data_IF_484300607140
#
_entry.id   IF_484300607140
#
_cell.length_a   1.000
_cell.length_b   1.000
_cell.length_c   1.000
_cell.angle_alpha   90.00
_cell.angle_beta   90.00
_cell.angle_gamma   90.00
#
_symmetry.space_group_name_H-M   'P 1'
#
loop_
_entity.id
_entity.type
_entity.pdbx_description
1 polymer ?
#
# COMPACT_ATOMS: atom_id res chain seq x y z
N UNK A 1 7.97 5.95 20.63
CA UNK A 1 8.83 7.17 20.12
C UNK A 1 9.56 6.22 19.25
N UNK A 2 9.80 7.05 18.32
CA UNK A 2 10.79 6.46 16.73
C UNK A 2 11.98 6.22 17.49
N UNK A 3 12.76 5.03 17.41
CA UNK A 3 13.88 4.95 17.45
C UNK A 3 14.48 5.55 16.47
N UNK A 4 15.41 6.56 16.36
CA UNK A 4 16.61 6.88 15.15
C UNK A 4 17.23 5.74 14.76
N UNK A 5 18.28 5.23 15.35
CA UNK A 5 19.23 4.25 14.75
C UNK A 5 18.13 3.17 14.33
N UNK A 6 17.04 2.63 14.30
CA UNK A 6 16.35 1.73 13.79
C UNK A 6 15.71 2.34 12.53
N UNK A 7 15.29 3.70 12.66
CA UNK A 7 14.98 4.46 11.37
C UNK A 7 16.63 4.32 10.12
N UNK A 8 17.18 4.92 11.07
CA UNK A 8 18.52 5.24 9.94
C UNK A 8 19.21 3.47 9.47
N UNK A 9 18.91 2.50 10.02
CA UNK A 9 18.62 1.23 9.70
C UNK A 9 18.15 1.08 8.12
N UNK A 10 16.90 1.36 8.57
CA UNK A 10 15.89 1.06 7.04
C UNK A 10 16.18 1.91 6.31
N UNK A 11 16.39 2.95 6.27
CA UNK A 11 16.45 3.60 5.34
C UNK A 11 17.72 3.61 4.81
N UNK A 12 19.42 2.97 5.50
CA UNK A 12 19.92 1.93 4.58
C UNK A 12 19.61 1.01 3.74
N UNK A 13 18.72 0.56 4.56
CA UNK A 13 18.20 -0.95 3.49
C UNK A 13 17.24 -0.24 2.20
N UNK A 14 17.13 0.67 2.42
CA UNK A 14 16.01 1.20 0.93
C UNK A 14 16.81 1.82 0.02
N UNK A 15 18.26 2.31 0.44
CA UNK A 15 19.22 2.84 -0.32
C UNK A 15 20.10 1.37 -0.84
N UNK A 16 20.41 0.30 -0.24
CA UNK A 16 20.93 -0.89 -0.68
C UNK A 16 19.68 -1.40 -1.57
N UNK A 17 18.75 -2.07 -1.32
CA UNK A 17 17.58 -2.44 -2.29
C UNK A 17 17.89 -1.42 -3.33
N UNK A 18 17.72 -0.49 -3.82
CA UNK A 18 17.56 0.21 -5.01
C UNK A 18 18.84 0.72 -5.12
N UNK A 19 20.02 0.26 -5.08
CA UNK A 19 21.58 0.46 -5.63
C UNK A 19 22.01 1.85 -5.56
N UNK A 20 20.96 2.88 -4.63
CA UNK A 20 21.35 4.03 -4.72
C UNK A 20 22.49 4.49 -4.01
N UNK A 21 23.22 5.66 -4.06
CA UNK A 21 24.18 6.71 -3.06
C UNK A 21 23.21 7.18 -2.37
N UNK A 22 23.83 7.34 -1.18
CA UNK A 22 23.10 8.75 -0.31
C UNK A 22 23.07 10.02 -0.58
N UNK A 23 23.89 10.35 -1.79
CA UNK A 23 23.55 11.79 -2.40
C UNK A 23 22.45 11.58 -3.19
N UNK A 24 22.17 10.28 -4.20
CA UNK A 24 21.21 10.31 -4.89
C UNK A 24 20.05 10.07 -4.74
N UNK A 25 19.97 9.28 -3.37
CA UNK A 25 18.49 9.36 -2.50
C UNK A 25 18.25 10.65 -1.85
N UNK A 26 19.07 11.52 -1.39
CA UNK A 26 18.41 13.00 -1.79
C UNK A 26 18.21 13.60 -2.23
N UNK A 27 18.80 13.44 -3.72
CA UNK A 27 18.30 14.13 -4.75
C UNK A 27 17.03 13.89 -4.98
N UNK A 28 16.35 12.36 -4.96
CA UNK A 28 15.47 11.74 -5.48
C UNK A 28 14.11 12.08 -4.46
N UNK A 29 14.47 12.50 -3.56
CA UNK A 29 13.82 12.92 -2.33
C UNK A 29 13.18 14.01 -2.33
N UNK A 30 14.30 14.78 -2.64
CA UNK A 30 14.11 16.13 -2.83
C UNK A 30 14.21 16.83 -1.64
N UNK A 31 15.67 16.18 -1.11
CA UNK A 31 16.22 16.85 -0.15
C UNK A 31 17.85 17.19 0.49
N UNK A 32 18.31 18.32 1.20
CA UNK A 32 19.89 18.54 1.05
C UNK A 32 20.36 17.07 1.62
N UNK A 33 21.63 16.88 1.18
CA UNK A 33 22.52 15.83 1.04
C UNK A 33 22.87 15.96 3.04
N UNK A 34 23.21 16.95 3.69
CA UNK A 34 23.15 17.06 4.88
C UNK A 34 22.03 16.22 5.79
N UNK A 35 21.06 16.56 5.23
CA UNK A 35 19.65 16.06 5.40
C UNK A 35 19.97 14.39 5.95
N UNK A 36 20.20 13.82 4.88
CA UNK A 36 20.34 12.35 4.78
C UNK A 36 21.80 11.77 5.84
N UNK A 37 22.54 12.47 5.54
CA UNK A 37 23.83 12.51 6.87
C UNK A 37 23.63 12.64 7.97
N UNK A 38 22.82 13.45 8.23
CA UNK A 38 22.48 13.58 10.14
C UNK A 38 21.07 12.19 10.13
N UNK A 39 20.42 12.17 9.30
CA UNK A 39 19.46 11.16 9.69
C UNK A 39 20.24 9.53 9.96
N UNK A 40 21.44 9.34 9.20
CA UNK A 40 22.03 8.43 8.94
C UNK A 40 22.90 7.80 9.79
N UNK A 41 23.33 8.75 10.81
CA UNK A 41 24.21 9.70 11.91
C UNK A 41 23.18 8.90 13.36
N UNK A 42 22.11 9.16 13.26
CA UNK A 42 21.06 9.14 14.07
C UNK A 42 20.99 9.56 15.37
N UNK A 43 21.26 10.64 14.77
CA UNK A 43 21.92 12.20 15.11
C UNK A 43 19.95 12.88 15.64
N UNK A 44 19.59 12.98 14.46
CA UNK A 44 18.31 13.57 14.25
C UNK A 44 17.45 12.72 13.82
N UNK A 45 15.91 13.37 14.27
CA UNK A 45 14.54 12.09 14.25
C UNK A 45 14.30 12.96 12.98
N UNK A 46 13.56 12.34 12.38
CA UNK A 46 12.95 12.63 11.06
C UNK A 46 11.83 13.65 10.60
N UNK A 47 11.59 14.86 9.70
CA UNK A 47 10.77 15.33 10.30
C UNK A 47 9.11 14.53 9.48
N UNK A 48 8.14 14.99 9.72
CA UNK A 48 6.78 14.59 8.94
C UNK A 48 7.06 14.77 7.64
N UNK A 49 7.37 15.70 6.91
CA UNK A 49 7.99 16.04 5.35
C UNK A 49 8.83 15.45 4.86
N UNK A 50 9.81 15.09 5.72
CA UNK A 50 11.08 14.31 5.45
C UNK A 50 10.53 12.54 4.99
N UNK A 51 9.17 12.16 5.68
CA UNK A 51 9.00 10.44 5.97
C UNK A 51 7.89 11.00 4.85
N UNK A 52 7.39 11.54 4.58
CA UNK A 52 6.15 11.75 3.37
C UNK A 52 7.23 12.04 2.05
N UNK A 53 7.74 12.52 2.00
CA UNK A 53 8.81 13.03 1.03
C UNK A 53 9.40 11.50 0.59
N UNK A 54 9.80 10.50 1.19
CA UNK A 54 10.31 8.71 0.82
C UNK A 54 9.23 7.84 0.55
N UNK A 55 8.16 8.49 1.17
CA UNK A 55 7.03 7.50 0.55
C UNK A 55 6.37 8.11 -0.35
N UNK A 56 6.24 9.16 -1.10
CA UNK A 56 5.99 9.98 -2.56
C UNK A 56 6.90 9.27 -3.06
N UNK A 57 8.07 9.19 -3.32
CA UNK A 57 9.66 8.95 -3.87
C UNK A 57 9.44 7.29 -3.82
N UNK A 58 8.97 6.38 -2.93
CA UNK A 58 8.98 4.76 -2.86
C UNK A 58 7.77 4.61 -2.56
N UNK A 59 6.98 3.89 -3.24
CA UNK A 59 5.55 3.68 -2.90
C UNK A 59 5.49 2.37 -2.55
N UNK A 60 6.92 1.44 -2.91
CA UNK A 60 6.93 0.15 -2.33
C UNK A 60 7.13 0.30 -0.52
N UNK A 61 7.25 1.71 0.14
CA UNK A 61 7.66 1.94 1.72
C UNK A 61 6.31 2.15 2.40
N UNK A 62 6.21 1.08 3.21
CA UNK A 62 4.71 1.30 4.41
C UNK A 62 5.66 2.70 5.36
N UNK A 63 4.48 3.43 6.12
CA UNK A 63 5.21 4.24 6.54
C UNK A 63 5.17 3.78 8.00
N UNK A 64 4.40 2.24 8.34
CA UNK A 64 4.44 1.81 9.81
C UNK A 64 5.89 0.77 9.87
N UNK A 65 5.88 0.42 8.79
CA UNK A 65 7.69 -0.20 8.30
C UNK A 65 8.65 0.95 8.88
N UNK A 66 8.38 2.13 7.64
CA UNK A 66 9.43 2.60 8.08
C UNK A 66 9.62 3.16 9.32
N UNK A 67 8.65 3.45 10.03
CA UNK A 67 8.70 3.75 11.89
C UNK A 67 9.12 3.12 12.60
N UNK A 68 7.98 1.93 12.32
CA UNK A 68 8.34 0.79 13.34
C UNK A 68 8.72 -0.25 13.33
N UNK A 69 9.03 -0.67 12.10
CA UNK A 69 10.20 -2.05 11.97
C UNK A 69 8.98 -3.34 11.90
N UNK A 70 7.89 -2.50 11.90
CA UNK A 70 6.48 -3.63 11.50
C UNK A 70 5.85 -3.53 10.15
N UNK A 71 5.41 -4.74 9.60
CA UNK A 71 5.61 -4.97 8.49
C UNK A 71 6.52 -5.70 7.44
N UNK A 72 6.57 -5.13 5.80
CA UNK A 72 7.41 -5.92 5.12
C UNK A 72 7.82 -4.52 4.25
N UNK A 73 8.79 -4.58 3.87
CA UNK A 73 9.58 -3.57 2.84
C UNK A 73 10.82 -4.66 1.77
N UNK A 74 10.24 -4.66 0.34
CA UNK A 74 9.12 -3.97 -0.03
C UNK A 74 7.86 -4.69 0.21
N UNK A 75 7.13 -3.72 0.32
CA UNK A 75 5.12 -3.94 0.19
C UNK A 75 4.98 -4.30 -0.79
N UNK A 76 3.99 -6.13 -0.62
CA UNK A 76 3.78 -6.47 -1.80
C UNK A 76 2.27 -6.26 -2.07
N UNK A 77 2.38 -4.91 -2.29
CA UNK A 77 1.25 -4.00 -2.88
C UNK A 77 1.43 -4.26 -4.31
N UNK A 78 0.69 -5.19 -5.28
CA UNK A 78 0.19 -4.71 -6.25
C UNK A 78 -0.07 -3.78 -6.32
N UNK A 79 0.98 -3.02 -7.14
CA UNK A 79 1.11 -1.54 -7.66
C UNK A 79 -0.70 -1.78 -8.58
N UNK A 80 -1.38 -1.05 -8.51
CA UNK A 80 -2.52 -0.45 -9.45
C UNK A 80 -1.59 0.21 -10.81
N UNK A 81 -0.77 -1.17 -11.36
CA UNK A 81 -0.59 -0.24 -13.04
C UNK A 81 -1.81 -0.45 -13.62
N UNK A 82 -1.71 0.63 -14.55
CA UNK A 82 -2.70 0.71 -15.06
C UNK A 82 -2.56 0.12 -16.24
N UNK A 83 -2.73 -1.29 -16.09
CA UNK A 83 -3.19 -2.28 -17.03
C UNK A 83 -4.58 -2.66 -16.79
N UNK A 84 -5.42 -2.60 -18.00
CA UNK A 84 -6.63 -2.62 -18.30
C UNK A 84 -6.72 -4.19 -17.65
N UNK A 85 -8.25 -4.84 -16.77
CA UNK A 85 -8.51 -5.81 -16.35
C UNK A 85 -8.66 -6.45 -17.32
N UNK A 86 -7.17 -7.60 -18.03
CA UNK A 86 -7.00 -8.63 -18.34
C UNK A 86 -7.74 -9.46 -17.34
N UNK A 87 -9.11 -9.90 -17.34
CA UNK A 87 -9.51 -10.87 -16.61
C UNK A 87 -9.13 -12.31 -17.03
N UNK A 88 -8.09 -12.55 -16.04
CA UNK A 88 -7.62 -13.88 -15.99
C UNK A 88 -8.83 -14.73 -15.67
N UNK A 89 -9.13 -15.61 -16.92
CA UNK A 89 -10.42 -16.64 -16.80
C UNK A 89 -10.06 -17.84 -15.49
N UNK A 90 -9.88 -17.56 -14.30
CA UNK A 90 -9.77 -18.34 -13.36
C UNK A 90 -10.99 -18.48 -12.02
N UNK A 91 -11.91 -19.27 -12.38
CA UNK A 91 -12.96 -19.73 -11.14
C UNK A 91 -14.59 -19.63 -11.48
N UNK A 92 -14.78 -20.16 -13.06
CA UNK A 92 -15.88 -20.68 -13.51
C UNK A 92 -16.86 -21.40 -12.49
N UNK A 93 -15.80 -22.23 -11.62
CA UNK A 93 -16.17 -23.61 -10.87
C UNK A 93 -16.95 -23.28 -9.53
N UNK A 94 -16.22 -21.99 -9.03
CA UNK A 94 -16.39 -21.62 -7.47
C UNK A 94 -18.41 -20.91 -8.09
N UNK A 95 -18.51 -20.26 -8.44
CA UNK A 95 -19.38 -19.36 -8.86
C UNK A 95 -20.61 -20.22 -8.79
N UNK A 96 -20.34 -21.37 -9.83
CA UNK A 96 -21.73 -22.15 -10.27
C UNK A 96 -21.84 -23.08 -9.06
N UNK A 97 -21.19 -23.57 -8.17
CA UNK A 97 -21.58 -24.27 -7.20
C UNK A 97 -22.21 -23.90 -6.17
N UNK A 98 -21.71 -22.12 -5.67
CA UNK A 98 -22.84 -21.27 -4.83
C UNK A 98 -24.07 -21.30 -5.46
N UNK A 99 -24.28 -21.04 -7.11
CA UNK A 99 -25.86 -21.00 -7.84
C UNK A 99 -26.16 -22.49 -8.26
N UNK A 100 -25.59 -23.17 -7.87
CA UNK A 100 -26.41 -25.02 -7.90
C UNK A 100 -27.22 -24.97 -6.29
N UNK A 101 -26.75 -24.94 -5.48
CA UNK A 101 -27.21 -24.90 -4.13
C UNK A 101 -28.65 -23.79 -3.91
N UNK A 102 -28.55 -22.79 -4.84
CA UNK A 102 -30.25 -22.26 -4.84
C UNK A 102 -31.16 -22.73 -5.13
N UNK A 103 -31.23 -23.56 -6.10
CA UNK A 103 -32.85 -23.89 -6.36
C UNK A 103 -33.34 -25.22 -5.72
N UNK A 104 -33.65 -24.56 -4.30
CA UNK A 104 -34.59 -25.49 -3.75
C UNK A 104 -35.95 -24.46 -3.31
N UNK A 105 -36.70 -23.75 -3.88
CA UNK A 105 -38.16 -23.66 -3.53
C UNK A 105 -37.56 -22.15 -2.68
N UNK A 106 -36.93 -21.38 -2.84
CA UNK A 106 -36.52 -20.08 -2.16
C UNK A 106 -37.16 -19.01 -2.86
N UNK A 107 -37.96 -18.44 -2.14
CA UNK A 107 -38.81 -17.24 -2.51
C UNK A 107 -37.62 -16.17 -2.18
N UNK A 108 -37.96 -14.69 -2.80
CA UNK A 108 -37.27 -13.62 -2.59
C UNK A 108 -37.78 -12.72 -1.69
N UNK A 109 -36.96 -12.77 -0.67
CA UNK A 109 -37.38 -11.96 0.53
C UNK A 109 -36.95 -10.44 0.75
N UNK A 110 -35.92 -10.43 -0.22
CA UNK A 110 -35.68 -8.94 -0.07
C UNK A 110 -35.01 -9.05 -1.35
N UNK A 111 -34.61 -7.67 -2.42
CA UNK A 111 -33.92 -7.23 -2.96
C UNK A 111 -33.24 -5.51 -2.63
N UNK A 112 -32.26 -5.42 -2.69
CA UNK A 112 -31.50 -4.02 -2.98
C UNK A 112 -30.40 -3.84 -4.04
N UNK A 113 -30.98 -2.29 -4.32
CA UNK A 113 -30.69 -1.84 -5.99
C UNK A 113 -29.70 -0.94 -5.45
N UNK A 114 -28.44 -0.82 -5.66
CA UNK A 114 -27.35 0.46 -5.68
C UNK A 114 -27.31 0.97 -7.22
N UNK A 115 -27.49 2.53 -6.70
CA UNK A 115 -27.22 2.98 -7.98
C UNK A 115 -25.69 3.88 -8.10
N UNK A 116 -25.22 4.24 -9.06
CA UNK A 116 -23.70 4.68 -8.94
C UNK A 116 -23.71 6.32 -8.55
N UNK A 117 -24.88 6.85 -8.27
CA UNK A 117 -25.11 7.94 -6.97
C UNK A 117 -25.05 7.79 -5.83
N UNK A 118 -24.62 6.53 -5.31
CA UNK A 118 -25.45 6.37 -4.28
C UNK A 118 -26.07 5.95 -3.74
N UNK A 119 -27.26 6.60 -4.01
CA UNK A 119 -29.11 6.32 -3.87
C UNK A 119 -28.93 4.13 -4.27
N UNK A 120 -30.10 3.86 -2.86
CA UNK A 120 -30.28 2.28 -3.13
C UNK A 120 -32.07 2.49 -3.61
N UNK A 121 -32.66 1.72 -4.03
CA UNK A 121 -33.75 0.95 -3.67
C UNK A 121 -33.73 -0.63 -2.68
N UNK A 122 -34.79 -0.65 -1.42
CA UNK A 122 -35.18 -1.67 -1.24
C UNK A 122 -36.60 -1.95 -1.48
N UNK A 123 -36.88 -3.14 -1.93
CA UNK A 123 -38.21 -4.11 -2.05
C UNK A 123 -38.07 -5.42 -0.93
N UNK A 124 -39.08 -5.81 -0.21
CA UNK A 124 -39.29 -6.52 -0.24
C UNK A 124 -40.97 -7.37 -0.22
N UNK A 125 -40.83 -8.46 -0.08
CA UNK A 125 -41.96 -9.10 -0.64
C UNK A 125 -43.24 -8.77 0.56
#
# INVERSE_FOLDING_TARGET
MINSDDFAKRIQEVIEFYGESASSFAEKIGVQRSSISHILSGRNKPSLEFVLKILSSYPDIELYWLLNGKGSFPSNKETPSEKEPSFEKHSDATLKNILKESNQNKEIERILIFFKDGTFKNYQN
#
